data_IF_756605405028
#
_entry.id   IF_756605405028
#
_cell.length_a   1.000
_cell.length_b   1.000
_cell.length_c   1.000
_cell.angle_alpha   90.00
_cell.angle_beta   90.00
_cell.angle_gamma   90.00
#
_symmetry.space_group_name_H-M   'P 1'
#
loop_
_entity.id
_entity.type
_entity.pdbx_description
1 polymer ?
#
# COMPACT_ATOMS: atom_id res chain seq x y z
N UNK A 1 -12.90 -10.63 7.63
CA UNK A 1 -13.80 -9.72 8.52
C UNK A 1 -13.00 -8.71 8.28
N UNK A 2 -12.74 -7.46 8.28
CA UNK A 2 -12.47 -6.15 8.53
C UNK A 2 -12.01 -5.78 9.89
N UNK A 3 -11.00 -5.21 10.05
CA UNK A 3 -10.40 -4.68 11.29
C UNK A 3 -11.08 -2.95 11.97
N UNK A 4 -11.47 -2.69 9.96
CA UNK A 4 -11.56 -1.25 10.22
C UNK A 4 -13.52 -1.13 9.23
N UNK A 5 -14.17 0.17 10.23
CA UNK A 5 -15.19 0.45 9.75
C UNK A 5 -15.55 1.22 8.52
N UNK A 6 -14.23 1.96 8.74
CA UNK A 6 -14.20 3.10 7.23
C UNK A 6 -13.13 3.33 7.10
N UNK A 7 -12.69 3.44 5.75
CA UNK A 7 -11.79 4.02 5.17
C UNK A 7 -12.13 5.36 3.92
N UNK A 8 -10.95 6.66 4.43
CA UNK A 8 -11.25 7.84 3.33
C UNK A 8 -9.92 8.28 3.34
N UNK A 9 -10.54 8.02 1.26
CA UNK A 9 -9.03 7.90 0.47
C UNK A 9 -9.13 9.51 0.02
N UNK A 10 -7.99 10.18 -0.18
CA UNK A 10 -7.89 11.51 -1.18
C UNK A 10 -7.09 10.64 -2.53
N UNK A 11 -7.68 11.14 -3.12
CA UNK A 11 -7.18 11.12 -5.21
C UNK A 11 -7.15 12.42 -5.57
N UNK A 12 -5.43 12.46 -6.01
CA UNK A 12 -5.31 13.38 -7.28
C UNK A 12 -7.07 13.51 -7.80
N UNK A 13 -6.77 14.41 -8.64
CA UNK A 13 -7.95 14.93 -9.67
C UNK A 13 -7.02 14.30 -11.19
N UNK A 14 -5.56 14.60 -11.32
CA UNK A 14 -5.17 14.15 -12.77
C UNK A 14 -4.72 12.69 -13.26
N UNK A 15 -4.27 11.75 -12.07
CA UNK A 15 -4.36 10.64 -12.46
C UNK A 15 -4.97 10.10 -11.94
N UNK A 16 -5.96 10.11 -10.51
CA UNK A 16 -6.48 9.52 -9.89
C UNK A 16 -6.04 8.58 -8.89
N UNK A 17 -4.62 9.03 -8.39
CA UNK A 17 -3.51 7.81 -7.45
C UNK A 17 -3.74 8.47 -5.80
N UNK A 18 -3.78 7.59 -4.93
CA UNK A 18 -4.46 7.88 -3.56
C UNK A 18 -2.99 8.58 -2.81
N UNK A 19 -3.10 10.01 -2.40
CA UNK A 19 -2.46 10.50 -1.59
C UNK A 19 -2.22 10.25 -0.07
N UNK A 20 -3.55 9.92 0.34
CA UNK A 20 -3.29 9.53 1.70
C UNK A 20 -4.63 8.78 1.85
N UNK A 21 -4.79 7.73 2.82
CA UNK A 21 -5.69 7.15 3.39
C UNK A 21 -5.98 7.00 5.23
N UNK A 22 -7.45 7.93 5.33
CA UNK A 22 -7.29 7.28 6.51
C UNK A 22 -8.50 6.14 7.26
N UNK A 23 -7.41 5.27 8.22
CA UNK A 23 -8.17 4.44 8.52
C UNK A 23 -9.10 4.33 9.84
N UNK A 24 -10.60 3.95 9.92
CA UNK A 24 -11.41 4.35 10.95
C UNK A 24 -11.35 2.80 11.79
N UNK A 25 -11.14 2.78 13.15
CA UNK A 25 -11.47 1.09 13.38
C UNK A 25 -13.10 0.85 13.66
N UNK A 26 -13.13 -0.03 14.88
CA UNK A 26 -14.50 -0.60 15.00
C UNK A 26 -15.18 0.35 16.42
N UNK A 27 -14.22 1.41 17.17
CA UNK A 27 -15.00 2.55 17.98
C UNK A 27 -15.23 3.75 17.31
N UNK A 28 -15.43 3.71 15.88
CA UNK A 28 -14.99 4.57 14.89
C UNK A 28 -14.02 5.58 15.35
N UNK A 29 -13.40 5.87 15.65
CA UNK A 29 -12.45 6.64 16.14
C UNK A 29 -10.82 6.66 14.98
N UNK A 30 -10.09 8.06 14.48
CA UNK A 30 -9.44 7.97 14.28
C UNK A 30 -8.26 6.84 14.39
N UNK A 31 -7.61 5.55 13.80
CA UNK A 31 -6.88 4.78 13.90
C UNK A 31 -5.54 5.30 13.56
N UNK A 32 -5.31 4.89 11.54
CA UNK A 32 -3.97 5.01 11.57
C UNK A 32 -4.21 6.19 9.85
N UNK A 33 -3.44 6.71 9.72
CA UNK A 33 -3.21 7.54 8.27
C UNK A 33 -1.92 6.38 7.35
N UNK A 34 -2.37 6.33 6.70
CA UNK A 34 -1.29 6.16 5.15
C UNK A 34 -1.08 7.35 4.41
N UNK A 35 0.19 7.52 4.23
CA UNK A 35 0.51 8.79 3.17
C UNK A 35 1.36 8.26 2.27
N UNK A 36 1.17 7.96 1.04
CA UNK A 36 1.44 8.09 -0.44
C UNK A 36 2.47 8.80 -1.08
N UNK A 37 4.05 8.90 -1.40
CA UNK A 37 4.74 9.58 -2.02
C UNK A 37 5.97 9.18 -2.63
N UNK A 38 6.88 9.43 -3.41
CA UNK A 38 7.57 9.53 -4.45
C UNK A 38 7.15 8.55 -5.61
N UNK A 39 5.70 8.86 -6.27
CA UNK A 39 5.19 8.45 -7.39
C UNK A 39 5.94 8.56 -8.46
N UNK A 40 6.34 6.81 -8.70
CA UNK A 40 7.06 6.74 -10.45
C UNK A 40 6.19 6.46 -11.17
N UNK A 41 6.03 6.83 -12.50
CA UNK A 41 4.85 5.98 -13.68
C UNK A 41 6.14 4.97 -14.49
N UNK A 42 5.26 3.77 -14.50
CA UNK A 42 5.84 2.48 -15.33
C UNK A 42 5.19 2.06 -16.49
N UNK A 43 5.58 1.67 -17.49
CA UNK A 43 4.84 1.12 -18.74
C UNK A 43 4.06 2.20 -19.29
N UNK A 44 4.54 3.85 -18.84
CA UNK A 44 3.61 5.43 -19.39
C UNK A 44 1.98 4.72 -19.26
N UNK A 45 1.90 4.12 -18.04
CA UNK A 45 0.24 3.60 -17.16
C UNK A 45 0.00 3.75 -15.56
N UNK A 46 1.03 3.08 -15.08
CA UNK A 46 1.17 2.30 -13.64
C UNK A 46 1.84 3.28 -12.72
N UNK A 47 1.16 4.18 -11.97
CA UNK A 47 2.00 4.96 -11.26
C UNK A 47 1.78 3.99 -9.82
N UNK A 48 3.35 4.13 -9.26
CA UNK A 48 3.84 3.45 -8.05
C UNK A 48 3.70 4.12 -7.13
N UNK A 49 3.57 4.64 -5.58
CA UNK A 49 4.50 5.10 -4.58
C UNK A 49 5.34 4.21 -4.06
N UNK A 50 6.55 5.00 -4.28
CA UNK A 50 7.88 4.40 -3.87
C UNK A 50 8.22 4.90 -2.18
N UNK A 51 7.30 5.53 -1.53
CA UNK A 51 7.64 5.35 -0.28
C UNK A 51 6.46 5.78 0.46
N UNK A 52 5.83 4.89 1.20
CA UNK A 52 4.65 4.88 1.89
C UNK A 52 5.14 4.74 3.78
N UNK A 53 4.01 5.65 4.07
CA UNK A 53 4.37 6.00 5.43
C UNK A 53 3.22 6.05 6.50
N UNK A 54 2.92 5.40 7.28
CA UNK A 54 1.37 4.65 8.21
C UNK A 54 2.15 5.35 9.35
N UNK A 55 1.13 5.90 9.97
CA UNK A 55 1.29 6.95 11.45
C UNK A 55 0.00 5.78 12.10
N UNK A 56 0.25 5.41 13.26
CA UNK A 56 -0.62 5.47 14.26
C UNK A 56 -1.31 6.52 15.08
N UNK A 57 -2.17 6.69 15.03
CA UNK A 57 -2.70 7.98 15.88
C UNK A 57 -2.72 7.46 17.38
N UNK A 58 -3.21 5.96 17.64
CA UNK A 58 -3.32 6.01 18.92
C UNK A 58 -2.38 5.69 20.16
N UNK A 59 -1.21 5.17 19.37
CA UNK A 59 0.03 4.52 19.86
C UNK A 59 1.31 5.51 19.11
N UNK A 60 0.66 6.30 18.82
CA UNK A 60 2.06 7.16 17.78
C UNK A 60 3.30 6.42 17.73
N UNK A 61 3.35 4.86 17.62
CA UNK A 61 4.28 4.37 16.41
C UNK A 61 4.12 4.62 14.73
N UNK A 62 5.25 4.35 13.84
CA UNK A 62 5.01 4.36 12.67
C UNK A 62 5.41 3.42 12.10
N UNK A 63 5.71 3.36 10.72
CA UNK A 63 6.23 2.10 9.86
C UNK A 63 6.20 2.88 8.55
N UNK A 64 7.19 3.16 8.04
CA UNK A 64 7.96 3.48 6.26
C UNK A 64 8.25 1.84 6.04
N UNK A 65 7.29 2.05 4.49
CA UNK A 65 7.73 1.22 3.42
C UNK A 65 8.29 1.72 2.27
N UNK A 66 9.47 1.63 2.09
CA UNK A 66 10.32 2.57 0.92
C UNK A 66 10.81 0.74 -0.09
N UNK A 67 10.19 1.17 -1.14
CA UNK A 67 10.24 0.54 -2.35
C UNK A 67 11.71 0.86 -3.00
N UNK A 68 13.11 0.09 -2.71
CA UNK A 68 14.35 0.80 -3.81
C UNK A 68 14.01 0.05 -5.28
N UNK A 69 13.76 -0.91 -5.84
CA UNK A 69 13.56 -1.23 -6.72
C UNK A 69 12.18 -2.15 -7.28
N UNK A 70 11.52 -1.62 -8.43
CA UNK A 70 10.62 -2.55 -9.17
C UNK A 70 10.31 -2.64 -10.71
N UNK A 71 10.14 -3.99 -10.68
CA UNK A 71 9.97 -4.61 -12.08
C UNK A 71 9.03 -4.84 -12.68
N UNK A 72 8.93 -4.57 -13.75
CA UNK A 72 7.22 -5.35 -14.48
C UNK A 72 7.91 -5.88 -15.81
N UNK A 73 6.54 -7.46 -16.57
CA UNK A 73 6.73 -7.84 -17.09
C UNK A 73 7.81 -8.63 -16.58
N UNK A 74 8.25 -9.56 -15.74
CA UNK A 74 9.69 -10.43 -15.59
C UNK A 74 9.15 -11.79 -15.93
N UNK A 75 7.83 -11.99 -16.04
CA UNK A 75 7.14 -12.92 -16.75
C UNK A 75 6.89 -14.47 -15.77
N UNK A 76 6.88 -13.76 -14.44
CA UNK A 76 5.91 -14.72 -13.01
C UNK A 76 4.64 -15.56 -14.07
N UNK A 77 4.37 -16.55 -13.47
CA UNK A 77 3.28 -17.39 -13.98
C UNK A 77 2.25 -17.72 -12.57
N UNK A 78 1.26 -17.99 -13.10
CA UNK A 78 0.64 -18.79 -11.77
C UNK A 78 1.17 -20.34 -10.79
N UNK A 79 1.97 -20.47 -11.91
CA UNK A 79 2.69 -21.84 -11.03
C UNK A 79 3.35 -21.26 -9.66
N UNK A 80 4.10 -19.95 -10.00
CA UNK A 80 4.97 -19.70 -8.94
C UNK A 80 4.16 -18.50 -8.07
N UNK A 81 2.69 -18.75 -7.82
CA UNK A 81 1.99 -18.60 -6.39
C UNK A 81 0.94 -19.65 -6.06
N UNK A 82 1.74 -20.83 -6.26
CA UNK A 82 1.43 -22.06 -5.37
C UNK A 82 1.83 -21.83 -3.97
N UNK A 83 1.16 -22.24 -2.77
CA UNK A 83 1.45 -22.46 -1.53
C UNK A 83 2.16 -23.45 -1.67
N UNK A 84 2.59 -24.44 -2.38
CA UNK A 84 3.22 -25.42 -1.92
C UNK A 84 5.31 -24.85 -2.34
N UNK A 85 5.27 -23.54 -3.41
CA UNK A 85 6.44 -22.80 -3.09
C UNK A 85 6.97 -21.97 -2.55
N UNK A 86 6.15 -21.76 -1.59
CA UNK A 86 6.15 -21.14 -0.07
C UNK A 86 6.98 -21.78 0.95
N UNK A 87 7.05 -23.15 1.01
CA UNK A 87 7.40 -24.52 1.99
C UNK A 87 8.72 -24.25 1.17
N UNK A 88 9.38 -24.41 0.15
CA UNK A 88 10.69 -24.64 -0.71
C UNK A 88 11.70 -22.79 -1.06
N UNK A 89 10.61 -21.70 -0.59
CA UNK A 89 11.85 -20.92 -0.70
C UNK A 89 12.60 -20.27 0.65
N UNK A 90 12.62 -21.56 1.27
CA UNK A 90 13.38 -21.13 2.69
C UNK A 90 14.61 -22.13 3.13
#
# INVERSE_FOLDING_TARGET
NSGYTRQVAWLDKEHFRGQKVDFYDRKKSLLKTLTLSDYKLYLGKYWRPMKMDMLNHQTEKSTELNTLELAFRTGLKDSDFNKATLKRAR
#
